data_IF_412764529313
#
_entry.id   IF_412764529313
#
_cell.length_a   1.000
_cell.length_b   1.000
_cell.length_c   1.000
_cell.angle_alpha   90.00
_cell.angle_beta   90.00
_cell.angle_gamma   90.00
#
_symmetry.space_group_name_H-M   'P 1'
#
loop_
_entity.id
_entity.type
_entity.pdbx_description
1 polymer ?
#
# COMPACT_ATOMS: atom_id res chain seq x y z
N UNK A 1 49.46 18.43 -34.87
CA UNK A 1 49.48 17.56 -33.47
C UNK A 1 48.27 16.80 -32.93
N UNK A 2 49.00 15.93 -32.48
CA UNK A 2 47.75 14.95 -32.48
C UNK A 2 47.04 14.61 -30.80
N UNK A 3 45.64 14.17 -31.24
CA UNK A 3 44.69 14.12 -30.03
C UNK A 3 45.16 12.86 -29.03
N UNK A 4 45.21 13.57 -27.89
CA UNK A 4 44.94 12.90 -26.96
C UNK A 4 43.55 12.50 -25.68
N UNK A 5 43.15 11.16 -25.79
CA UNK A 5 41.92 11.58 -24.95
C UNK A 5 41.87 11.15 -23.52
N UNK A 6 41.19 11.70 -22.93
CA UNK A 6 40.59 11.74 -21.10
C UNK A 6 39.79 11.36 -20.86
N UNK A 7 40.06 10.01 -20.14
CA UNK A 7 38.81 9.23 -20.11
C UNK A 7 38.43 10.14 -18.20
N UNK A 8 37.22 10.09 -18.30
CA UNK A 8 36.04 10.33 -17.20
C UNK A 8 36.54 10.03 -15.90
N UNK A 9 37.80 11.01 -14.51
CA UNK A 9 37.63 9.93 -13.34
C UNK A 9 36.00 9.27 -12.75
N UNK A 10 36.54 8.42 -11.85
CA UNK A 10 35.44 8.23 -11.10
C UNK A 10 34.38 8.25 -10.22
N UNK A 11 33.63 7.88 -9.60
CA UNK A 11 32.31 8.22 -8.94
C UNK A 11 32.74 7.99 -7.60
N UNK A 12 32.21 8.48 -6.07
CA UNK A 12 33.13 7.69 -5.03
C UNK A 12 32.36 6.97 -4.71
N UNK A 13 33.26 5.51 -4.32
CA UNK A 13 32.46 4.51 -3.90
C UNK A 13 31.85 4.70 -2.28
N UNK A 14 30.74 4.20 -1.86
CA UNK A 14 29.97 4.30 -0.63
C UNK A 14 30.46 2.66 -0.06
N UNK A 15 30.69 3.31 1.17
CA UNK A 15 31.64 2.30 1.86
C UNK A 15 30.87 0.33 1.79
N UNK A 16 30.97 -0.43 1.48
CA UNK A 16 30.26 -1.84 1.60
C UNK A 16 29.66 -1.97 3.40
N UNK A 17 28.68 -2.63 3.30
CA UNK A 17 27.73 -2.90 4.44
C UNK A 17 28.58 -3.82 4.94
N UNK A 18 28.35 -3.77 6.22
CA UNK A 18 28.97 -4.98 7.48
C UNK A 18 28.45 -6.20 6.79
N UNK A 19 29.52 -7.59 6.89
CA UNK A 19 28.59 -8.59 6.63
C UNK A 19 27.45 -8.72 8.00
N UNK A 20 26.46 -9.62 7.11
CA UNK A 20 25.14 -9.99 7.94
C UNK A 20 25.73 -10.97 9.19
N UNK A 21 25.15 -10.25 10.72
CA UNK A 21 25.33 -11.46 11.58
C UNK A 21 24.57 -12.81 11.16
N UNK A 22 25.89 -13.57 11.59
CA UNK A 22 25.43 -15.23 11.48
C UNK A 22 24.04 -15.52 11.96
N UNK A 23 23.24 -16.62 11.37
CA UNK A 23 22.25 -16.79 11.95
C UNK A 23 21.72 -17.10 12.85
N UNK A 24 21.60 -16.31 13.74
CA UNK A 24 20.52 -16.52 15.24
C UNK A 24 19.15 -17.42 15.04
N UNK A 25 19.74 -18.65 14.86
CA UNK A 25 18.32 -19.50 14.81
C UNK A 25 17.32 -19.70 16.28
N UNK A 26 16.56 -18.62 15.90
CA UNK A 26 15.77 -18.77 17.16
C UNK A 26 15.60 -19.74 17.95
N UNK A 27 14.96 -20.15 19.13
CA UNK A 27 14.59 -21.21 19.66
C UNK A 27 13.67 -22.47 18.79
N UNK A 28 13.76 -23.70 18.79
CA UNK A 28 13.32 -24.34 17.84
C UNK A 28 11.41 -24.15 18.65
N UNK A 29 10.40 -24.52 17.74
CA UNK A 29 9.06 -24.55 18.20
C UNK A 29 9.12 -25.54 18.86
N UNK A 30 8.31 -26.13 20.37
CA UNK A 30 8.22 -27.38 20.54
C UNK A 30 7.22 -28.09 19.77
N UNK A 31 8.09 -29.02 19.51
CA UNK A 31 7.54 -30.94 18.79
C UNK A 31 6.30 -31.27 19.94
N UNK A 32 5.57 -31.96 19.02
CA UNK A 32 4.50 -32.58 19.89
C UNK A 32 5.43 -33.71 20.61
N UNK A 33 4.73 -33.81 22.03
CA UNK A 33 4.96 -35.01 22.64
C UNK A 33 6.09 -34.87 23.96
N UNK A 34 6.03 -34.43 25.07
CA UNK A 34 6.75 -34.65 26.39
C UNK A 34 5.92 -34.15 27.20
N UNK A 35 5.60 -34.33 28.30
CA UNK A 35 4.94 -34.49 29.36
C UNK A 35 5.08 -33.20 30.42
N UNK A 36 3.62 -33.38 30.83
CA UNK A 36 3.95 -31.68 32.03
C UNK A 36 4.09 -31.92 33.03
N UNK A 37 4.93 -30.16 33.24
CA UNK A 37 5.73 -29.81 34.46
C UNK A 37 4.48 -28.61 34.83
N UNK A 38 4.11 -28.56 36.02
CA UNK A 38 3.19 -27.85 37.02
C UNK A 38 4.29 -26.36 37.02
N UNK A 39 4.25 -25.45 35.87
CA UNK A 39 4.68 -23.78 36.42
C UNK A 39 3.77 -23.11 35.34
N UNK A 40 3.18 -23.67 34.58
CA UNK A 40 2.31 -23.04 33.59
C UNK A 40 1.29 -21.94 33.84
N UNK A 41 1.26 -20.96 34.94
CA UNK A 41 0.17 -20.39 35.81
C UNK A 41 0.40 -19.25 36.29
N UNK A 42 1.10 -18.18 35.66
CA UNK A 42 1.33 -16.92 35.61
C UNK A 42 1.51 -15.94 35.10
N UNK A 43 1.55 -15.97 33.50
CA UNK A 43 2.13 -15.03 31.77
C UNK A 43 1.58 -15.78 30.67
N UNK A 44 0.23 -15.60 31.08
CA UNK A 44 -0.35 -15.56 29.75
C UNK A 44 -2.05 -15.33 29.94
N UNK A 45 -2.35 -14.34 30.06
CA UNK A 45 -3.83 -14.44 29.55
C UNK A 45 -4.15 -14.82 27.65
N UNK A 46 -4.46 -16.21 28.08
CA UNK A 46 -5.27 -16.92 26.87
C UNK A 46 -6.52 -15.71 26.75
N UNK A 47 -6.28 -14.99 25.29
CA UNK A 47 -6.81 -14.62 24.79
C UNK A 47 -6.56 -15.69 23.31
N UNK A 48 -7.68 -16.04 23.20
CA UNK A 48 -8.43 -16.89 22.08
C UNK A 48 -7.21 -16.68 20.69
N UNK A 49 -6.57 -17.25 20.67
CA UNK A 49 -5.87 -17.41 19.17
C UNK A 49 -6.15 -16.62 17.37
N UNK A 50 -7.34 -15.80 17.86
CA UNK A 50 -8.01 -15.37 16.38
C UNK A 50 -7.16 -14.78 15.81
N UNK A 51 -6.52 -13.89 16.72
CA UNK A 51 -5.50 -13.13 15.74
C UNK A 51 -4.93 -13.71 14.42
N UNK A 52 -4.30 -15.13 14.79
CA UNK A 52 -3.53 -15.90 13.54
C UNK A 52 -4.35 -16.19 12.57
N UNK A 53 -6.02 -16.57 12.81
CA UNK A 53 -6.66 -16.78 11.99
C UNK A 53 -7.09 -15.58 10.80
N UNK A 54 -6.89 -14.83 10.94
CA UNK A 54 -6.97 -13.57 10.38
C UNK A 54 -6.03 -12.97 9.90
N UNK A 55 -5.21 -13.25 9.45
CA UNK A 55 -3.53 -12.86 8.81
C UNK A 55 -3.99 -13.18 7.26
N UNK A 56 -3.32 -12.95 6.01
CA UNK A 56 -3.43 -13.85 5.44
C UNK A 56 -2.42 -14.64 5.04
N UNK A 57 -2.44 -16.57 5.15
CA UNK A 57 -1.71 -17.09 5.08
C UNK A 57 -0.91 -17.36 3.72
N UNK A 58 0.60 -17.73 4.02
CA UNK A 58 1.15 -18.61 2.64
C UNK A 58 0.90 -19.59 2.32
N UNK A 59 0.42 -18.99 0.67
CA UNK A 59 -0.65 -19.87 0.15
C UNK A 59 -1.78 -19.54 -0.61
N UNK A 60 -2.14 -18.02 0.18
CA UNK A 60 -3.07 -17.66 -0.28
C UNK A 60 -3.61 -17.42 -1.60
N UNK A 61 -4.45 -17.68 -1.94
CA UNK A 61 -4.60 -16.98 -3.93
C UNK A 61 -4.63 -15.60 -4.40
N UNK A 62 -3.89 -15.31 -4.92
CA UNK A 62 -4.19 -13.68 -5.49
C UNK A 62 -5.70 -12.87 -5.33
N UNK A 63 -6.26 -13.80 -5.83
CA UNK A 63 -7.67 -13.26 -6.00
C UNK A 63 -8.46 -13.33 -4.38
N UNK A 64 -7.81 -14.29 -3.97
CA UNK A 64 -8.72 -14.32 -2.44
C UNK A 64 -8.06 -13.21 -1.01
N UNK A 65 -6.73 -12.86 -1.60
CA UNK A 65 -5.90 -11.68 -0.89
C UNK A 65 -6.41 -10.01 -0.78
N UNK A 66 -7.19 -10.03 -2.07
CA UNK A 66 -8.42 -8.49 -1.75
C UNK A 66 -9.32 -8.54 -1.27
N UNK A 67 -9.86 -9.61 -0.66
CA UNK A 67 -11.11 -9.77 0.34
C UNK A 67 -10.68 -9.31 1.66
N UNK A 68 -9.64 -9.57 2.15
CA UNK A 68 -8.92 -9.47 3.49
C UNK A 68 -10.07 -10.25 4.43
N UNK A 69 -9.54 -10.15 5.61
CA UNK A 69 -10.26 -11.13 6.90
C UNK A 69 -11.62 -10.51 7.07
N UNK A 70 -12.60 -11.44 7.44
CA UNK A 70 -13.87 -11.50 8.09
C UNK A 70 -14.27 -10.26 9.03
N UNK A 71 -15.36 -9.39 8.65
CA UNK A 71 -15.59 -8.35 9.32
C UNK A 71 -16.00 -8.73 11.32
N UNK A 72 -15.21 -8.25 11.79
CA UNK A 72 -15.46 -8.55 13.36
C UNK A 72 -15.68 -7.10 14.07
N UNK A 73 -16.13 -6.92 15.44
CA UNK A 73 -16.10 -5.93 16.11
C UNK A 73 -14.89 -5.18 16.30
N UNK A 74 -14.80 -3.50 16.52
CA UNK A 74 -13.27 -3.31 16.63
C UNK A 74 -12.93 -3.47 17.99
N UNK A 75 -13.31 -3.74 18.86
CA UNK A 75 -13.23 -4.87 19.99
C UNK A 75 -12.67 -5.72 20.15
N UNK A 76 -12.36 -6.45 19.29
CA UNK A 76 -11.72 -7.96 19.00
C UNK A 76 -10.64 -7.95 18.44
N UNK A 77 -10.50 -6.26 17.71
CA UNK A 77 -9.31 -6.31 16.78
C UNK A 77 -8.22 -6.45 18.29
N UNK A 78 -7.04 -6.91 17.76
CA UNK A 78 -5.41 -6.83 18.68
C UNK A 78 -4.83 -6.42 17.62
N UNK A 79 -4.67 -5.58 17.39
CA UNK A 79 -3.56 -4.88 16.37
C UNK A 79 -3.15 -3.40 16.42
N UNK A 80 -2.16 -2.74 16.05
CA UNK A 80 -1.82 -1.94 16.56
C UNK A 80 -2.46 -0.63 15.39
N UNK A 81 -3.11 -1.56 14.38
CA UNK A 81 -4.15 -0.43 13.49
C UNK A 81 -5.40 -0.90 13.59
N UNK A 82 -5.88 -1.20 14.57
CA UNK A 82 -7.35 -1.37 15.06
C UNK A 82 -8.73 -0.93 13.86
N UNK A 83 -8.13 0.34 14.11
CA UNK A 83 -9.29 1.02 13.17
C UNK A 83 -8.99 0.78 11.44
N UNK A 84 -7.81 0.90 11.20
CA UNK A 84 -7.37 1.30 9.69
C UNK A 84 -8.02 -0.72 9.23
N UNK A 85 -7.50 -1.47 10.21
CA UNK A 85 -8.19 -2.71 9.76
C UNK A 85 -10.08 -2.84 9.47
N UNK A 86 -10.51 -2.26 11.18
CA UNK A 86 -11.47 -2.27 10.79
C UNK A 86 -12.20 -1.55 10.09
N UNK A 87 -12.02 -0.61 9.41
CA UNK A 87 -12.68 0.37 8.18
C UNK A 87 -12.42 -0.17 6.99
N UNK A 88 -11.17 -0.83 6.60
CA UNK A 88 -11.20 -1.55 5.75
C UNK A 88 -12.34 -2.55 5.40
N UNK A 89 -11.95 -3.67 6.64
CA UNK A 89 -13.03 -4.62 6.24
C UNK A 89 -14.31 -3.85 6.49
N UNK A 90 -15.26 -3.24 6.84
CA UNK A 90 -16.27 -2.81 6.61
C UNK A 90 -16.45 -1.90 5.25
N UNK A 91 -15.68 -1.59 5.01
CA UNK A 91 -15.67 -0.87 3.52
C UNK A 91 -15.82 -2.24 2.72
N UNK A 92 -15.06 -3.36 2.87
CA UNK A 92 -14.96 -4.44 1.79
C UNK A 92 -16.64 -5.27 2.09
N UNK A 93 -17.05 -5.40 3.21
CA UNK A 93 -18.67 -6.11 3.50
C UNK A 93 -19.88 -5.12 2.75
N UNK A 94 -19.54 -4.06 3.32
CA UNK A 94 -20.64 -2.90 2.04
C UNK A 94 -20.68 -2.96 0.48
N UNK A 95 -19.45 -3.17 0.05
CA UNK A 95 -19.30 -2.88 -1.03
C UNK A 95 -18.84 -4.31 -1.94
N UNK A 96 -18.91 -5.32 -1.25
CA UNK A 96 -19.00 -6.82 -1.76
C UNK A 96 -19.58 -8.03 -1.19
N UNK A 97 -20.98 -7.70 -1.22
CA UNK A 97 -21.85 -8.69 -0.75
C UNK A 97 -21.25 -10.16 -0.62
N UNK A 98 -21.41 -11.06 0.32
CA UNK A 98 -21.12 -12.64 0.01
C UNK A 98 -21.57 -12.98 -1.20
N UNK A 99 -20.75 -14.22 -1.47
CA UNK A 99 -21.42 -14.77 -2.88
C UNK A 99 -20.91 -13.74 -3.95
N UNK A 100 -21.14 -12.33 -4.15
CA UNK A 100 -21.15 -12.15 -5.36
C UNK A 100 -19.48 -11.25 -5.56
N UNK A 101 -19.29 -10.94 -6.88
CA UNK A 101 -18.60 -10.70 -7.77
C UNK A 101 -18.42 -8.93 -8.01
N UNK A 102 -19.56 -8.59 -8.01
CA UNK A 102 -20.06 -7.44 -8.14
C UNK A 102 -19.72 -6.32 -7.16
N UNK A 103 -19.14 -5.30 -6.95
CA UNK A 103 -18.89 -4.14 -6.36
C UNK A 103 -19.84 -3.27 -6.61
N UNK A 104 -20.56 -2.91 -4.88
CA UNK A 104 -21.83 -1.88 -5.15
C UNK A 104 -21.49 -0.75 -4.48
N UNK A 105 -21.31 0.45 -5.25
CA UNK A 105 -21.11 1.84 -4.69
C UNK A 105 -21.67 1.80 -3.46
N UNK A 106 -21.23 2.48 -2.33
CA UNK A 106 -21.33 3.23 -1.13
C UNK A 106 -22.09 4.61 -0.97
N UNK A 107 -23.12 4.65 -0.36
CA UNK A 107 -23.87 5.96 -0.21
C UNK A 107 -23.80 6.43 1.00
N UNK A 108 -23.61 7.85 0.70
CA UNK A 108 -23.93 8.48 2.28
C UNK A 108 -24.71 9.11 3.03
N UNK A 109 -24.59 8.42 3.63
CA UNK A 109 -25.54 8.26 5.37
C UNK A 109 -25.31 9.00 6.71
N UNK A 110 -25.98 10.05 6.55
CA UNK A 110 -25.93 11.26 7.78
C UNK A 110 -24.50 11.92 7.51
N UNK A 111 -23.25 11.53 7.13
CA UNK A 111 -22.03 12.31 7.06
C UNK A 111 -22.62 13.57 6.12
N UNK A 112 -21.77 14.89 6.54
CA UNK A 112 -21.43 16.10 6.12
C UNK A 112 -21.19 15.46 4.87
N UNK A 113 -21.54 16.65 3.81
CA UNK A 113 -21.45 16.52 1.78
C UNK A 113 -19.39 16.44 1.85
N UNK A 114 -19.28 18.15 2.83
CA UNK A 114 -17.69 18.02 2.25
C UNK A 114 -16.94 16.94 2.79
N UNK A 115 -17.04 16.73 4.17
CA UNK A 115 -16.31 15.33 4.78
C UNK A 115 -16.52 13.88 4.07
N UNK A 116 -17.50 13.80 3.05
CA UNK A 116 -17.66 12.77 2.28
C UNK A 116 -17.08 12.59 1.24
N UNK A 117 -17.20 13.72 0.22
CA UNK A 117 -15.83 14.01 -0.51
C UNK A 117 -14.61 14.05 -0.06
N UNK A 118 -14.39 14.27 0.95
CA UNK A 118 -12.89 14.83 1.15
C UNK A 118 -12.01 13.48 1.39
N UNK A 119 -13.12 12.38 2.26
CA UNK A 119 -13.23 10.99 2.25
C UNK A 119 -12.70 10.23 0.92
N UNK A 120 -13.69 10.08 0.17
CA UNK A 120 -13.51 10.11 -1.51
C UNK A 120 -12.47 10.36 -1.91
N UNK A 121 -11.78 11.78 -2.03
CA UNK A 121 -11.10 11.63 -2.56
C UNK A 121 -9.43 10.76 -1.72
N UNK A 122 -9.64 10.73 -1.11
CA UNK A 122 -8.28 9.94 0.15
C UNK A 122 -8.39 8.77 -0.80
N UNK A 123 -9.77 7.62 -0.55
CA UNK A 123 -9.85 6.75 -1.24
C UNK A 123 -9.89 6.41 -2.39
N UNK A 124 -10.08 7.19 -3.01
CA UNK A 124 -9.69 7.34 -4.59
C UNK A 124 -8.29 7.60 -5.00
N UNK A 125 -7.50 8.57 -4.29
CA UNK A 125 -6.26 8.50 -4.25
C UNK A 125 -4.91 7.19 -4.49
N UNK A 126 -5.65 6.61 -2.56
CA UNK A 126 -5.16 5.51 -2.62
C UNK A 126 -5.43 4.13 -3.52
N UNK A 127 -6.35 4.12 -4.29
CA UNK A 127 -6.79 3.37 -4.99
C UNK A 127 -5.94 3.35 -5.97
N UNK A 128 -6.51 4.34 -6.65
CA UNK A 128 -5.58 4.94 -8.32
C UNK A 128 -3.99 4.64 -8.05
N UNK A 129 -3.32 3.95 -6.97
CA UNK A 129 -1.59 3.81 -6.42
C UNK A 129 -2.04 2.50 -7.10
N UNK A 130 -3.00 1.46 -7.14
CA UNK A 130 -2.75 0.04 -7.70
C UNK A 130 -3.17 0.38 -9.12
N UNK A 131 -3.20 1.90 -10.11
CA UNK A 131 -3.09 1.73 -11.61
C UNK A 131 -1.72 1.61 -12.08
N UNK A 132 -0.83 2.24 -11.01
CA UNK A 132 0.55 2.90 -10.91
C UNK A 132 1.37 1.28 -11.26
N UNK A 133 1.33 0.44 -10.04
CA UNK A 133 1.50 -0.73 -10.12
C UNK A 133 1.42 -1.16 -10.91
N UNK A 134 -0.19 -1.61 -11.93
CA UNK A 134 -0.23 -2.72 -12.89
C UNK A 134 0.87 -1.82 -14.33
N UNK A 135 0.64 -0.35 -14.22
CA UNK A 135 2.04 0.09 -15.45
C UNK A 135 3.13 -0.16 -15.64
N UNK A 136 3.62 -0.66 -14.31
CA UNK A 136 4.82 -0.79 -14.25
C UNK A 136 5.25 -2.43 -14.16
N UNK A 137 3.72 -3.09 -14.23
CA UNK A 137 3.79 -4.50 -14.17
C UNK A 137 3.86 -4.72 -15.88
N UNK A 138 3.33 -4.14 -16.94
CA UNK A 138 3.15 -4.18 -18.24
C UNK A 138 4.06 -4.97 -18.59
N UNK A 139 4.32 -5.04 -20.22
CA UNK A 139 5.15 -5.66 -20.73
C UNK A 139 5.18 -5.27 -22.03
N UNK A 140 5.64 -3.98 -22.73
CA UNK A 140 6.79 -3.68 -21.86
C UNK A 140 6.50 -2.69 -20.58
N UNK A 141 7.22 -2.54 -19.93
CA UNK A 141 6.73 -1.28 -18.42
C UNK A 141 6.72 -0.22 -19.39
N UNK A 142 5.30 0.89 -18.60
CA UNK A 142 5.40 1.71 -18.84
C UNK A 142 6.46 2.95 -18.15
N UNK A 143 7.22 3.68 -19.26
CA UNK A 143 8.41 4.30 -19.08
C UNK A 143 8.46 5.50 -19.59
N UNK A 144 9.36 5.90 -19.60
CA UNK A 144 10.23 7.43 -20.66
C UNK A 144 9.95 7.09 -22.06
N UNK A 145 10.51 5.47 -22.54
CA UNK A 145 10.78 5.06 -23.62
C UNK A 145 9.39 4.56 -24.26
N UNK A 146 8.86 3.80 -23.61
CA UNK A 146 7.15 3.14 -24.58
C UNK A 146 6.22 4.01 -24.08
N UNK A 147 6.15 5.11 -23.35
CA UNK A 147 5.08 6.07 -22.75
C UNK A 147 5.88 7.37 -22.90
N UNK A 148 6.46 8.28 -23.64
CA UNK A 148 7.39 9.51 -23.48
C UNK A 148 6.41 10.67 -23.14
N UNK A 149 5.65 10.73 -23.49
CA UNK A 149 4.53 11.65 -22.90
C UNK A 149 3.24 11.27 -22.42
N UNK A 150 2.23 11.98 -21.40
CA UNK A 150 1.03 11.44 -21.22
C UNK A 150 0.53 12.39 -21.99
N UNK A 151 -0.41 11.09 -22.99
CA UNK A 151 -1.51 11.74 -24.05
C UNK A 151 -2.44 10.63 -23.95
N UNK A 152 -3.83 11.15 -24.23
CA UNK A 152 -4.89 10.42 -24.63
C UNK A 152 -5.72 10.73 -25.82
N UNK A 153 -5.51 10.20 -26.83
CA UNK A 153 -5.92 10.74 -28.35
C UNK A 153 -5.32 11.37 -28.48
N UNK A 154 -5.75 12.41 -29.17
CA UNK A 154 -4.86 13.58 -29.80
C UNK A 154 -4.54 14.94 -28.91
N UNK A 155 -4.87 14.51 -27.52
CA UNK A 155 -4.32 15.58 -25.98
C UNK A 155 -3.05 14.92 -25.80
N UNK A 156 -2.39 16.14 -25.09
CA UNK A 156 -1.29 15.97 -24.19
C UNK A 156 -1.53 16.82 -23.40
N UNK A 157 -1.41 16.55 -21.89
CA UNK A 157 -1.38 16.40 -20.63
C UNK A 157 0.33 17.22 -20.17
N UNK A 158 0.16 18.17 -19.44
CA UNK A 158 1.38 18.90 -19.06
C UNK A 158 1.26 18.98 -17.03
N UNK A 159 2.36 18.17 -17.11
CA UNK A 159 2.46 17.86 -15.87
C UNK A 159 2.60 19.42 -14.91
N UNK A 160 1.29 20.23 -14.10
CA UNK A 160 1.34 21.32 -13.21
C UNK A 160 2.44 21.30 -11.51
N UNK A 161 2.32 20.59 -11.98
CA UNK A 161 3.61 20.59 -10.48
C UNK A 161 4.69 20.97 -11.26
N UNK A 162 5.18 21.10 -12.02
CA UNK A 162 6.18 22.10 -12.49
C UNK A 162 5.80 23.73 -12.43
N UNK A 163 6.84 24.44 -12.52
CA UNK A 163 6.69 25.82 -13.21
C UNK A 163 7.51 26.03 -14.17
N UNK A 164 7.35 26.63 -15.33
CA UNK A 164 6.25 27.02 -15.86
C UNK A 164 5.84 24.67 -16.27
N UNK A 165 4.07 24.47 -16.58
CA UNK A 165 4.01 23.50 -16.66
C UNK A 165 4.92 22.70 -17.82
N UNK A 166 5.08 21.41 -17.57
CA UNK A 166 6.23 20.80 -18.81
C UNK A 166 5.49 19.47 -19.00
N UNK A 167 6.01 18.96 -20.35
CA UNK A 167 5.80 17.55 -20.57
C UNK A 167 6.98 16.71 -19.37
N UNK A 168 5.82 15.56 -19.33
CA UNK A 168 6.18 14.45 -18.63
C UNK A 168 5.74 13.71 -19.25
N UNK A 169 6.87 11.89 -19.15
CA UNK A 169 6.73 10.70 -19.67
C UNK A 169 5.23 10.35 -18.58
N UNK A 170 4.50 9.48 -19.08
CA UNK A 170 3.27 9.19 -18.74
C UNK A 170 3.26 8.60 -17.20
N UNK A 171 4.11 7.68 -16.95
CA UNK A 171 4.08 7.23 -15.56
C UNK A 171 4.45 8.67 -14.50
N UNK A 172 5.32 9.06 -15.02
CA UNK A 172 6.10 10.12 -14.30
C UNK A 172 5.21 11.25 -13.83
N UNK A 173 4.28 11.55 -15.02
CA UNK A 173 3.14 12.93 -15.08
C UNK A 173 2.09 12.13 -13.68
N UNK A 174 2.00 10.12 -13.95
CA UNK A 174 0.85 10.05 -13.19
C UNK A 174 1.50 9.85 -11.20
N UNK A 175 2.82 9.71 -11.20
CA UNK A 175 3.37 9.89 -10.15
C UNK A 175 3.02 11.06 -9.49
N UNK A 176 3.85 12.04 -10.07
CA UNK A 176 3.44 13.74 -9.75
C UNK A 176 2.08 14.08 -9.28
N UNK A 177 1.12 13.64 -9.95
CA UNK A 177 -0.89 13.72 -9.91
C UNK A 177 -0.91 13.27 -8.78
N UNK A 178 -0.84 11.84 -8.27
CA UNK A 178 -0.82 11.43 -6.91
C UNK A 178 -0.25 11.85 -5.97
N UNK A 179 1.10 12.08 -5.60
CA UNK A 179 2.00 12.67 -4.73
C UNK A 179 1.68 13.95 -4.93
N UNK A 180 1.13 14.87 -5.62
CA UNK A 180 0.77 16.03 -5.11
C UNK A 180 -0.85 15.81 -4.80
N UNK A 181 -1.97 15.13 -5.02
CA UNK A 181 -2.97 14.98 -4.72
C UNK A 181 -3.24 14.27 -2.94
N UNK A 182 -2.17 13.25 -2.97
CA UNK A 182 -1.91 12.72 -1.57
C UNK A 182 -1.22 13.48 -0.52
N UNK A 183 -0.12 14.51 -1.27
CA UNK A 183 0.31 15.77 0.06
C UNK A 183 -1.28 16.75 0.01
N UNK A 184 -1.53 17.34 -0.87
CA UNK A 184 -3.20 18.06 -0.71
C UNK A 184 -3.81 17.48 0.16
N UNK A 185 -3.76 15.92 0.39
CA UNK A 185 -5.21 15.52 0.91
C UNK A 185 -4.71 15.34 2.52
N UNK A 186 -3.68 15.20 2.89
CA UNK A 186 -2.47 15.20 3.95
C UNK A 186 -2.31 16.08 4.56
N UNK A 187 -2.69 17.29 4.09
CA UNK A 187 -1.98 18.11 4.70
C UNK A 187 -2.92 18.89 5.53
N UNK A 188 -2.31 19.58 6.41
CA UNK A 188 -3.35 20.22 8.02
C UNK A 188 -4.02 21.48 7.80
N UNK A 189 -3.70 21.80 6.37
CA UNK A 189 -4.74 22.99 5.92
C UNK A 189 -5.71 23.00 5.06
N UNK A 190 -5.81 21.27 4.95
CA UNK A 190 -6.83 21.19 3.34
C UNK A 190 -7.61 20.37 4.45
N UNK A 191 -7.25 19.19 5.30
CA UNK A 191 -8.06 17.75 6.06
C UNK A 191 -9.04 18.97 6.88
N UNK A 192 -10.56 18.39 6.91
CA UNK A 192 -11.67 18.77 8.11
C UNK A 192 -10.72 18.56 9.25
N UNK A 193 -10.60 19.92 10.05
CA UNK A 193 -10.20 19.32 11.62
C UNK A 193 -11.43 18.43 11.95
N UNK A 194 -10.65 17.53 13.08
CA UNK A 194 -11.23 16.66 14.08
C UNK A 194 -11.96 17.99 15.24
#
# INVERSE_FOLDING_TARGET
MTAAGVSPSSSPRLPSPPPFTEVQIGPQSPSVGETFGKDAELLGSAGDDDASTRRIRPGTRAADMASGPPLIPLSQLDSPFQLQEHLKSLYHHFTKPEGSDTVVPINRQGVDRSLWLYELCRFLTMKVNNLIIAFFAETPPCSAQTCPEMRASEWQYLCAVHDPPKSCCAIDYCCHTLDWATNTLTSPNTSPAD
#
